data_IF_016635201907
#
_entry.id   IF_016635201907
#
_cell.length_a   1.000
_cell.length_b   1.000
_cell.length_c   1.000
_cell.angle_alpha   90.00
_cell.angle_beta   90.00
_cell.angle_gamma   90.00
#
_symmetry.space_group_name_H-M   'P 1'
#
loop_
_entity.id
_entity.type
_entity.pdbx_description
1 polymer ?
#
# COMPACT_ATOMS: atom_id res chain seq x y z
N UNK A 1 -32.36 -43.07 -51.06
CA UNK A 1 -33.31 -42.52 -49.98
C UNK A 1 -33.09 -41.87 -48.76
N UNK A 2 -33.04 -40.72 -49.06
CA UNK A 2 -34.39 -39.99 -49.08
C UNK A 2 -34.92 -39.99 -47.97
N UNK A 3 -35.10 -39.16 -46.77
CA UNK A 3 -36.23 -38.57 -46.46
C UNK A 3 -36.13 -38.08 -44.87
N UNK A 4 -36.08 -37.01 -44.82
CA UNK A 4 -36.81 -35.28 -44.60
C UNK A 4 -37.54 -35.37 -43.18
N UNK A 5 -37.13 -34.15 -42.72
CA UNK A 5 -38.14 -33.22 -41.99
C UNK A 5 -38.78 -33.38 -41.03
N UNK A 6 -39.00 -32.29 -40.26
CA UNK A 6 -39.27 -31.14 -39.91
C UNK A 6 -39.11 -29.90 -38.62
N UNK A 7 -38.93 -29.01 -38.90
CA UNK A 7 -39.47 -27.77 -38.32
C UNK A 7 -39.57 -27.75 -36.59
N UNK A 8 -38.88 -26.60 -36.01
CA UNK A 8 -39.41 -25.12 -36.60
C UNK A 8 -38.44 -23.58 -35.55
N UNK A 9 -38.91 -22.85 -36.68
CA UNK A 9 -38.42 -21.53 -36.30
C UNK A 9 -38.42 -20.88 -35.72
N UNK A 10 -37.43 -19.96 -34.73
CA UNK A 10 -37.82 -18.41 -34.78
C UNK A 10 -36.38 -17.80 -34.91
N UNK A 11 -36.84 -16.83 -36.60
CA UNK A 11 -36.23 -15.59 -36.47
C UNK A 11 -36.21 -14.70 -35.30
N UNK A 12 -35.11 -13.77 -35.08
CA UNK A 12 -34.89 -12.78 -34.34
C UNK A 12 -34.07 -11.71 -34.34
N UNK A 13 -34.48 -10.60 -34.83
CA UNK A 13 -33.98 -9.24 -35.70
C UNK A 13 -32.84 -8.76 -35.19
N UNK A 14 -31.46 -8.83 -35.67
CA UNK A 14 -30.77 -7.97 -35.97
C UNK A 14 -31.20 -6.41 -35.70
N UNK A 15 -31.44 -5.55 -34.96
CA UNK A 15 -32.14 -4.47 -34.81
C UNK A 15 -30.30 -3.97 -34.59
N UNK A 16 -30.04 -2.96 -36.09
CA UNK A 16 -29.07 -1.98 -35.92
C UNK A 16 -29.98 -0.42 -35.21
N UNK A 17 -29.69 -0.11 -33.81
CA UNK A 17 -29.34 1.53 -33.58
C UNK A 17 -28.93 2.30 -34.08
N UNK A 18 -28.47 2.94 -34.85
CA UNK A 18 -27.51 4.02 -35.18
C UNK A 18 -28.15 5.39 -35.07
N UNK A 19 -28.39 6.11 -34.09
CA UNK A 19 -28.45 7.67 -33.95
C UNK A 19 -28.01 7.63 -32.85
N UNK A 20 -26.47 8.54 -32.72
CA UNK A 20 -26.24 10.23 -33.04
C UNK A 20 -26.03 11.54 -31.67
N UNK A 21 -25.35 11.81 -31.32
CA UNK A 21 -24.93 13.13 -30.97
C UNK A 21 -25.43 12.97 -29.06
N UNK A 22 -23.78 13.20 -28.64
CA UNK A 22 -23.49 14.62 -27.90
C UNK A 22 -21.83 14.96 -27.81
N UNK A 23 -21.63 15.64 -28.16
CA UNK A 23 -19.89 16.07 -28.05
C UNK A 23 -20.53 17.42 -26.79
N UNK A 24 -19.30 17.70 -26.24
CA UNK A 24 -18.25 17.84 -26.98
C UNK A 24 -16.47 17.86 -25.23
N UNK A 25 -15.37 17.77 -25.78
CA UNK A 25 -14.54 18.09 -24.50
C UNK A 25 -13.05 18.31 -24.91
N UNK A 26 -13.01 19.03 -25.64
CA UNK A 26 -11.20 19.28 -26.06
C UNK A 26 -10.14 18.73 -26.20
N UNK A 27 -9.58 18.91 -27.50
CA UNK A 27 -7.80 18.74 -28.44
C UNK A 27 -8.36 20.09 -28.82
N UNK A 28 -6.92 20.82 -28.50
CA UNK A 28 -6.24 21.64 -29.42
C UNK A 28 -6.97 23.34 -29.21
N UNK A 29 -5.70 24.00 -28.68
CA UNK A 29 -5.68 24.97 -29.28
C UNK A 29 -4.35 25.15 -29.04
N UNK A 30 -3.37 25.34 -30.61
CA UNK A 30 -2.27 26.41 -30.66
C UNK A 30 -2.68 27.78 -30.94
N UNK A 31 -1.52 28.82 -30.31
CA UNK A 31 -1.55 29.87 -31.25
C UNK A 31 -2.10 31.29 -31.23
N UNK A 32 -2.06 32.19 -30.11
CA UNK A 32 -2.46 33.19 -31.07
C UNK A 32 -1.25 33.79 -30.19
N UNK A 33 -1.16 34.91 -31.31
CA UNK A 33 0.30 35.82 -31.76
C UNK A 33 0.06 37.20 -30.95
N UNK A 34 1.51 37.82 -30.95
CA UNK A 34 1.71 38.82 -30.38
C UNK A 34 0.84 40.08 -30.28
N UNK A 35 1.43 40.93 -29.33
CA UNK A 35 0.76 42.48 -29.48
C UNK A 35 2.03 42.76 -28.81
N UNK A 36 2.62 44.07 -29.32
CA UNK A 36 3.85 44.80 -29.38
C UNK A 36 3.31 45.90 -28.06
N UNK A 37 4.01 46.13 -27.03
CA UNK A 37 4.14 46.99 -25.79
C UNK A 37 5.97 47.16 -25.65
N UNK A 38 6.19 47.90 -25.67
CA UNK A 38 8.10 48.48 -25.45
C UNK A 38 7.87 48.84 -23.68
N UNK A 39 8.81 48.59 -23.11
CA UNK A 39 9.39 49.11 -22.15
C UNK A 39 10.66 48.94 -21.73
N UNK A 40 11.71 49.42 -22.19
CA UNK A 40 13.09 49.49 -21.27
C UNK A 40 13.56 48.29 -20.70
N UNK A 41 15.01 48.18 -21.52
CA UNK A 41 16.29 47.71 -20.39
C UNK A 41 16.54 47.55 -19.11
N UNK A 42 16.68 45.79 -18.71
CA UNK A 42 18.00 46.28 -17.64
C UNK A 42 18.57 44.61 -17.96
N UNK A 43 19.56 45.34 -18.39
CA UNK A 43 20.50 43.55 -18.14
C UNK A 43 20.67 42.71 -17.37
N UNK A 44 20.78 41.67 -18.38
CA UNK A 44 21.22 40.10 -17.80
C UNK A 44 22.87 40.16 -17.09
N UNK A 45 22.37 40.47 -15.79
CA UNK A 45 23.90 40.12 -15.05
C UNK A 45 24.08 38.49 -15.25
N UNK A 46 24.96 38.09 -15.03
CA UNK A 46 25.67 36.31 -15.25
C UNK A 46 25.79 36.28 -13.55
N UNK A 47 24.92 35.97 -12.88
CA UNK A 47 25.29 35.19 -11.53
C UNK A 47 24.08 34.99 -11.08
N UNK A 48 23.62 33.97 -10.67
CA UNK A 48 22.89 32.80 -9.96
C UNK A 48 22.14 31.78 -10.91
N UNK A 49 22.79 30.98 -11.25
CA UNK A 49 22.07 29.66 -11.81
C UNK A 49 23.23 28.65 -11.20
N UNK A 50 23.17 28.50 -10.15
CA UNK A 50 23.64 27.27 -9.81
C UNK A 50 23.07 27.19 -8.38
N UNK A 51 21.84 26.62 -8.34
CA UNK A 51 20.97 26.06 -7.12
C UNK A 51 20.63 24.89 -7.70
N UNK A 52 20.56 23.79 -7.81
CA UNK A 52 20.50 22.73 -7.12
C UNK A 52 19.27 21.92 -7.89
N UNK A 53 19.17 21.77 -9.15
CA UNK A 53 18.82 20.17 -9.72
C UNK A 53 19.68 19.47 -9.56
N UNK A 54 19.25 18.77 -8.32
CA UNK A 54 19.34 17.39 -7.63
C UNK A 54 18.53 16.75 -8.55
N UNK A 55 18.90 16.03 -9.33
CA UNK A 55 17.94 14.86 -10.15
C UNK A 55 17.71 13.78 -9.48
N UNK A 56 16.19 13.98 -8.88
CA UNK A 56 16.06 12.98 -8.05
C UNK A 56 16.14 11.72 -8.48
N UNK A 57 17.08 10.56 -8.09
CA UNK A 57 17.39 9.11 -8.56
C UNK A 57 16.21 8.60 -7.68
N UNK A 58 15.07 7.93 -8.44
CA UNK A 58 14.46 7.13 -7.73
C UNK A 58 15.20 6.33 -6.46
N UNK A 59 15.39 6.70 -5.46
CA UNK A 59 16.08 6.17 -4.21
C UNK A 59 15.37 4.68 -4.41
N UNK A 60 15.92 3.26 -4.86
CA UNK A 60 15.38 1.67 -4.30
C UNK A 60 14.39 2.10 -3.61
N UNK A 61 13.35 1.83 -3.17
CA UNK A 61 12.40 1.34 -2.35
C UNK A 61 12.98 0.74 -1.20
N UNK A 62 13.36 0.99 -0.09
CA UNK A 62 13.81 0.82 1.13
C UNK A 62 12.84 -0.26 2.17
N UNK A 63 13.26 -1.27 2.64
CA UNK A 63 12.63 -2.51 3.37
C UNK A 63 12.28 -0.89 4.40
N UNK A 64 11.18 -0.89 5.25
CA UNK A 64 11.06 -0.25 6.47
C UNK A 64 11.83 -0.89 7.75
N UNK A 65 12.34 0.00 8.46
CA UNK A 65 12.64 -0.32 9.86
C UNK A 65 11.91 -0.84 10.93
N UNK A 66 12.17 -1.21 11.97
CA UNK A 66 10.79 -1.04 13.23
C UNK A 66 11.05 0.15 13.74
N UNK A 67 12.75 0.84 13.90
CA UNK A 67 12.90 1.96 14.07
C UNK A 67 12.04 3.29 13.78
N UNK A 68 11.71 2.89 12.42
CA UNK A 68 11.31 3.86 11.72
C UNK A 68 10.12 4.65 12.25
N UNK A 69 9.32 3.74 13.24
CA UNK A 69 8.13 4.41 13.71
C UNK A 69 8.04 5.42 14.93
N UNK A 70 9.25 5.52 15.45
CA UNK A 70 8.92 6.47 16.32
C UNK A 70 9.86 7.68 15.64
N UNK A 71 10.16 7.97 14.02
CA UNK A 71 10.47 9.65 13.48
C UNK A 71 9.03 9.57 12.78
N UNK A 72 7.77 8.54 12.36
CA UNK A 72 6.66 8.80 12.10
C UNK A 72 5.43 9.29 12.96
N UNK A 73 6.32 9.11 14.49
CA UNK A 73 5.09 9.64 15.60
C UNK A 73 4.78 11.15 15.77
N UNK A 74 4.14 11.11 14.82
CA UNK A 74 3.53 12.62 14.46
C UNK A 74 1.80 12.81 14.27
N UNK A 75 1.12 11.66 15.60
CA UNK A 75 -0.16 11.19 15.30
C UNK A 75 -1.09 12.22 16.52
N UNK A 76 -1.67 12.92 15.53
CA UNK A 76 -2.99 13.65 17.04
C UNK A 76 -3.95 13.12 17.90
N UNK A 77 -3.39 13.49 18.88
CA UNK A 77 -4.08 13.07 19.97
C UNK A 77 -5.56 12.76 20.20
N UNK A 78 -6.38 13.69 19.08
CA UNK A 78 -7.53 13.98 19.20
C UNK A 78 -8.47 12.67 18.03
N UNK A 79 -7.35 11.91 17.57
CA UNK A 79 -7.85 10.39 16.81
C UNK A 79 -8.18 9.63 17.90
N UNK A 80 -7.99 9.44 19.06
CA UNK A 80 -8.65 8.58 19.97
C UNK A 80 -9.68 8.63 20.24
N UNK A 81 -10.90 9.38 20.00
CA UNK A 81 -12.14 9.37 20.21
C UNK A 81 -12.52 8.65 18.37
N UNK A 82 -11.85 8.38 17.81
CA UNK A 82 -12.64 7.80 16.34
C UNK A 82 -11.88 6.45 16.26
N UNK A 83 -11.17 5.91 16.76
CA UNK A 83 -10.62 4.33 16.47
C UNK A 83 -11.33 3.72 17.85
N UNK A 84 -11.41 2.33 17.89
CA UNK A 84 -11.68 1.65 18.78
C UNK A 84 -9.82 0.52 19.42
N UNK A 85 -9.07 1.31 18.76
CA UNK A 85 -7.12 0.86 19.11
C UNK A 85 -6.97 1.42 20.50
N UNK A 86 -7.13 2.75 20.89
CA UNK A 86 -6.54 3.03 22.23
C UNK A 86 -7.24 2.18 23.42
N UNK A 87 -8.69 1.96 23.29
CA UNK A 87 -9.49 0.87 24.22
C UNK A 87 -9.17 -0.29 24.52
N UNK A 88 -8.72 -0.64 23.09
CA UNK A 88 -7.75 -2.50 23.26
C UNK A 88 -6.80 -1.95 24.28
N UNK A 89 -6.28 -3.42 24.62
CA UNK A 89 -5.31 -3.60 25.57
C UNK A 89 -3.57 -3.42 25.33
N UNK A 90 -2.95 -3.39 25.83
CA UNK A 90 -1.66 -2.51 25.17
C UNK A 90 -0.97 -4.06 24.34
N UNK A 91 -1.20 -5.16 24.87
CA UNK A 91 -1.08 -6.66 24.47
C UNK A 91 -1.56 -7.10 23.02
N UNK A 92 -2.62 -6.47 22.99
CA UNK A 92 -3.94 -5.94 21.85
C UNK A 92 -2.97 -5.00 20.57
N UNK A 93 -2.69 -4.15 21.46
CA UNK A 93 -2.11 -3.22 20.51
C UNK A 93 -0.65 -3.43 19.69
N UNK A 94 -0.22 -3.97 20.56
CA UNK A 94 1.25 -4.05 19.91
C UNK A 94 1.04 -5.62 18.76
N UNK A 95 0.49 -5.97 18.92
CA UNK A 95 0.38 -7.15 17.91
C UNK A 95 -0.41 -6.82 16.38
N UNK A 96 -0.95 -5.88 17.00
CA UNK A 96 -2.12 -5.18 15.56
C UNK A 96 -0.95 -4.06 15.06
N UNK A 97 -0.05 -3.51 15.83
CA UNK A 97 1.06 -3.03 15.39
C UNK A 97 2.19 -3.63 14.40
N UNK A 98 2.23 -4.90 15.26
CA UNK A 98 3.20 -5.74 14.29
C UNK A 98 2.96 -6.28 12.84
N UNK A 99 1.32 -6.50 13.29
CA UNK A 99 0.53 -7.31 11.65
C UNK A 99 0.86 -5.66 10.72
N UNK A 100 0.44 -4.75 11.27
CA UNK A 100 0.61 -3.49 10.46
C UNK A 100 2.36 -3.17 9.65
N UNK A 101 3.01 -3.29 10.19
CA UNK A 101 4.96 -3.11 10.42
C UNK A 101 5.07 -4.52 9.51
N UNK A 102 4.38 -5.46 9.68
CA UNK A 102 4.89 -6.69 8.68
C UNK A 102 4.38 -6.23 7.41
N UNK A 103 2.82 -5.78 7.17
CA UNK A 103 2.32 -5.57 5.94
C UNK A 103 3.31 -4.57 5.09
N UNK A 104 3.85 -3.58 5.92
CA UNK A 104 4.82 -2.40 5.39
C UNK A 104 5.98 -3.00 4.60
N UNK A 105 6.45 -3.51 5.33
CA UNK A 105 7.49 -4.60 4.88
C UNK A 105 7.36 -5.79 3.53
N UNK A 106 5.89 -6.51 3.96
CA UNK A 106 5.66 -6.68 2.74
C UNK A 106 5.36 -6.73 1.26
N UNK A 107 4.71 -5.77 1.34
CA UNK A 107 4.50 -4.98 0.15
C UNK A 107 5.21 -3.67 0.14
N UNK A 108 6.55 -3.35 0.65
CA UNK A 108 7.81 -2.09 0.29
C UNK A 108 7.52 -1.21 -0.94
N UNK A 109 7.55 -2.20 -1.97
CA UNK A 109 7.32 -1.40 -3.17
C UNK A 109 6.08 -1.44 -3.91
N UNK A 110 5.31 -1.16 -3.18
CA UNK A 110 3.87 -0.70 -3.37
C UNK A 110 4.04 1.01 -2.55
N UNK A 111 4.42 2.28 -2.78
CA UNK A 111 4.39 3.26 -2.10
C UNK A 111 3.26 3.31 -1.20
N UNK A 112 1.74 3.20 -1.55
CA UNK A 112 0.57 3.57 -1.34
C UNK A 112 0.62 2.64 -0.09
N UNK A 113 0.95 1.44 -0.15
CA UNK A 113 0.53 0.60 0.82
C UNK A 113 1.93 0.52 1.83
N UNK A 114 3.07 0.54 1.62
CA UNK A 114 3.83 1.25 2.38
C UNK A 114 4.00 1.59 3.42
N UNK A 115 3.59 3.18 2.73
CA UNK A 115 3.16 3.82 3.69
C UNK A 115 2.64 4.49 4.39
N UNK A 116 0.56 3.58 3.73
CA UNK A 116 -0.27 3.36 4.91
C UNK A 116 -0.50 2.60 6.09
N UNK A 117 0.35 1.06 5.80
CA UNK A 117 0.61 0.53 6.46
C UNK A 117 1.43 0.72 7.68
N UNK A 118 2.48 1.73 6.90
CA UNK A 118 4.23 2.28 8.23
C UNK A 118 3.47 3.57 9.05
N UNK A 119 2.26 4.55 8.98
CA UNK A 119 2.17 5.07 9.41
C UNK A 119 0.81 4.37 10.61
N UNK A 120 0.23 3.68 10.11
CA UNK A 120 -0.97 2.77 11.10
C UNK A 120 -0.20 2.13 12.05
N UNK A 121 1.23 1.45 11.46
CA UNK A 121 1.62 0.96 13.17
C UNK A 121 2.90 2.34 13.52
N UNK A 122 2.81 3.52 13.04
CA UNK A 122 3.06 4.46 13.78
C UNK A 122 2.05 5.12 14.97
N UNK A 123 1.04 4.83 13.95
CA UNK A 123 0.03 5.33 15.06
C UNK A 123 -0.55 4.18 16.22
N UNK A 124 -0.43 2.92 16.01
CA UNK A 124 -0.69 2.11 16.82
C UNK A 124 1.10 2.13 17.88
N UNK A 125 2.04 2.27 17.33
CA UNK A 125 3.04 2.54 18.45
C UNK A 125 3.08 3.54 19.67
N UNK A 126 1.97 4.58 19.31
CA UNK A 126 1.69 5.96 19.84
C UNK A 126 0.25 5.21 21.29
N UNK A 127 0.15 4.69 20.98
CA UNK A 127 -1.07 3.93 21.75
C UNK A 127 -0.66 2.79 22.64
N UNK A 128 0.51 2.06 22.41
CA UNK A 128 1.44 0.73 23.39
C UNK A 128 1.82 1.46 23.95
N UNK A 129 2.13 0.12 25.03
CA UNK A 129 3.29 0.44 25.98
C UNK A 129 4.31 -0.64 26.89
N UNK A 130 5.27 -0.11 25.77
CA UNK A 130 6.34 -1.38 25.59
C UNK A 130 7.75 -0.95 25.41
N UNK A 131 8.74 -1.81 26.40
CA UNK A 131 10.03 -1.56 26.08
C UNK A 131 10.98 -1.74 24.63
N UNK A 132 10.61 -0.29 24.29
CA UNK A 132 11.35 0.00 22.86
C UNK A 132 12.53 -0.74 22.30
N UNK A 133 13.23 -0.16 23.40
CA UNK A 133 15.04 -0.99 22.89
C UNK A 133 15.26 -2.03 22.88
N UNK A 134 14.23 -3.18 23.45
CA UNK A 134 13.81 -4.70 24.00
C UNK A 134 13.20 -5.23 22.58
N UNK A 135 11.80 -4.18 22.01
CA UNK A 135 11.12 -4.72 20.98
C UNK A 135 12.08 -4.41 19.30
N UNK A 136 12.70 -3.55 19.41
CA UNK A 136 12.78 -2.88 18.01
C UNK A 136 13.71 -4.17 16.79
N UNK A 137 14.53 -4.51 17.49
CA UNK A 137 15.34 -5.47 17.05
C UNK A 137 14.60 -6.59 16.67
N UNK A 138 13.71 -7.45 17.98
CA UNK A 138 13.16 -8.57 18.03
C UNK A 138 11.89 -8.34 16.87
N UNK A 139 11.42 -7.51 17.23
CA UNK A 139 10.34 -6.96 16.12
C UNK A 139 10.71 -7.43 14.46
N UNK A 140 11.46 -6.71 14.00
CA UNK A 140 12.40 -6.05 12.83
C UNK A 140 12.62 -7.89 12.43
N UNK A 141 13.67 -8.93 12.87
CA UNK A 141 13.92 -9.77 12.79
C UNK A 141 12.72 -11.26 13.04
N UNK A 142 11.94 -11.11 13.40
CA UNK A 142 10.45 -11.43 13.95
C UNK A 142 9.72 -11.83 12.42
N UNK A 143 9.89 -10.37 11.81
CA UNK A 143 8.73 -10.27 10.58
C UNK A 143 9.60 -10.88 9.89
N UNK A 144 10.63 -10.81 9.47
CA UNK A 144 11.46 -11.08 8.35
C UNK A 144 11.50 -12.38 8.57
N UNK A 145 11.68 -13.56 9.44
CA UNK A 145 11.81 -15.03 9.34
C UNK A 145 10.00 -14.87 8.95
N UNK A 146 9.09 -14.20 9.24
CA UNK A 146 7.93 -14.92 9.16
C UNK A 146 7.46 -14.56 7.22
N UNK A 147 7.78 -13.68 6.88
CA UNK A 147 8.16 -13.27 5.29
C UNK A 147 9.03 -14.17 4.27
N UNK A 148 10.36 -14.42 5.20
CA UNK A 148 11.12 -15.79 4.23
C UNK A 148 10.35 -16.92 4.73
N UNK A 149 9.50 -17.28 4.85
CA UNK A 149 8.82 -19.20 5.01
C UNK A 149 8.56 -18.97 4.03
N UNK A 150 8.95 -20.25 3.63
CA UNK A 150 8.57 -20.44 1.94
C UNK A 150 6.69 -21.28 1.90
N UNK A 151 6.10 -20.26 1.41
CA UNK A 151 4.10 -20.94 1.23
C UNK A 151 4.36 -21.35 -0.02
N UNK A 152 3.88 -22.54 0.00
CA UNK A 152 3.05 -23.54 -0.66
C UNK A 152 2.06 -23.12 -1.85
N UNK A 153 1.69 -22.68 -2.70
CA UNK A 153 0.50 -22.51 -3.82
C UNK A 153 0.69 -23.70 -5.06
N UNK A 154 -0.16 -24.16 -5.15
CA UNK A 154 -0.45 -24.68 -6.36
C UNK A 154 -0.01 -23.47 -7.57
N UNK A 155 0.48 -24.30 -8.73
CA UNK A 155 0.71 -23.23 -9.61
C UNK A 155 -0.09 -23.08 -10.27
N UNK A 156 -0.68 -21.45 -10.75
CA UNK A 156 -1.89 -21.05 -11.31
C UNK A 156 -2.07 -21.71 -12.99
N UNK A 157 -2.75 -23.08 -12.80
CA UNK A 157 -2.00 -23.52 -14.62
C UNK A 157 -3.62 -22.92 -15.37
N UNK A 158 -3.71 -21.73 -15.40
CA UNK A 158 -4.76 -21.34 -16.13
C UNK A 158 -4.54 -21.55 -17.89
N UNK A 159 -5.26 -22.16 -18.53
CA UNK A 159 -5.53 -22.79 -19.50
C UNK A 159 -5.59 -21.38 -20.86
N UNK A 160 -6.23 -20.55 -20.11
CA UNK A 160 -7.03 -19.43 -20.58
C UNK A 160 -5.70 -18.04 -20.23
N UNK A 161 -4.78 -18.46 -19.66
CA UNK A 161 -3.80 -17.00 -19.63
C UNK A 161 -3.01 -17.41 -20.93
N UNK A 162 -2.67 -17.84 -21.49
CA UNK A 162 -2.39 -18.44 -23.32
C UNK A 162 -3.13 -17.25 -24.04
N UNK A 163 -4.17 -17.14 -23.82
CA UNK A 163 -4.82 -16.07 -25.16
C UNK A 163 -4.33 -14.66 -25.07
N UNK A 164 -4.13 -14.39 -23.92
CA UNK A 164 -3.43 -13.14 -24.27
C UNK A 164 -1.72 -12.92 -23.98
N UNK A 165 -1.12 -13.78 -24.26
CA UNK A 165 0.56 -13.77 -24.46
C UNK A 165 1.16 -14.19 -25.56
N UNK A 166 0.22 -14.16 -26.95
CA UNK A 166 0.53 -14.42 -28.45
C UNK A 166 1.03 -13.02 -28.83
N UNK A 167 1.48 -11.84 -27.89
CA UNK A 167 2.10 -10.53 -28.43
C UNK A 167 3.05 -10.03 -27.66
N UNK A 168 4.55 -10.30 -27.25
CA UNK A 168 5.12 -9.91 -26.69
C UNK A 168 5.94 -10.83 -25.77
N UNK A 169 7.17 -11.14 -25.65
CA UNK A 169 8.11 -12.54 -24.86
C UNK A 169 7.83 -12.22 -23.63
N UNK A 170 7.71 -12.76 -22.50
CA UNK A 170 7.63 -12.53 -21.76
C UNK A 170 8.96 -11.94 -20.99
N UNK A 171 8.86 -10.91 -20.76
CA UNK A 171 10.13 -9.94 -20.53
C UNK A 171 9.99 -10.23 -18.75
N UNK A 172 8.79 -10.89 -18.27
CA UNK A 172 8.93 -10.61 -16.90
C UNK A 172 8.57 -12.45 -16.64
N UNK A 173 9.40 -12.86 -15.32
CA UNK A 173 9.32 -13.86 -15.07
C UNK A 173 7.69 -14.25 -14.64
N UNK A 174 7.10 -15.12 -14.18
CA UNK A 174 5.69 -15.39 -13.71
C UNK A 174 5.79 -14.67 -12.61
N UNK A 175 5.13 -14.15 -12.52
CA UNK A 175 4.57 -13.58 -10.56
C UNK A 175 3.99 -14.55 -9.99
N UNK A 176 5.17 -14.85 -9.15
CA UNK A 176 5.40 -16.00 -8.23
C UNK A 176 3.91 -14.94 -7.10
N UNK A 177 3.02 -15.97 -6.59
CA UNK A 177 2.07 -15.32 -5.85
C UNK A 177 3.16 -15.40 -4.39
N UNK A 178 3.59 -14.41 -3.45
CA UNK A 178 4.45 -14.24 -2.48
C UNK A 178 3.23 -14.85 -1.22
N UNK A 179 2.15 -15.14 -1.35
CA UNK A 179 1.36 -14.83 -0.05
C UNK A 179 2.09 -14.35 1.46
N UNK A 180 2.36 -12.73 0.97
CA UNK A 180 2.79 -11.74 2.06
C UNK A 180 1.67 -12.11 3.11
N UNK A 181 0.47 -11.61 2.64
CA UNK A 181 -0.74 -11.24 3.39
C UNK A 181 -0.90 -12.63 4.40
N UNK A 182 -0.93 -13.36 4.08
CA UNK A 182 -0.85 -14.24 4.72
C UNK A 182 0.38 -14.97 5.67
N UNK A 183 1.40 -14.88 5.19
CA UNK A 183 2.52 -14.57 6.34
C UNK A 183 2.35 -14.03 7.38
N UNK A 184 1.78 -13.16 7.32
CA UNK A 184 1.23 -11.44 7.96
C UNK A 184 0.36 -12.10 8.91
N UNK A 185 -0.73 -12.62 8.83
CA UNK A 185 -1.59 -13.00 9.51
C UNK A 185 -1.13 -14.09 10.34
N UNK A 186 -0.03 -15.23 10.19
CA UNK A 186 0.63 -16.29 10.39
C UNK A 186 0.98 -15.86 11.40
N UNK A 187 1.61 -14.56 11.05
CA UNK A 187 2.88 -13.50 12.26
C UNK A 187 2.10 -13.25 13.54
N UNK A 188 0.73 -12.78 12.82
CA UNK A 188 -0.16 -12.21 14.28
C UNK A 188 -1.01 -13.23 14.77
N UNK A 189 -1.45 -14.10 14.64
CA UNK A 189 -1.62 -15.31 15.25
C UNK A 189 -0.83 -16.61 16.13
N UNK A 190 0.63 -15.95 15.79
CA UNK A 190 1.85 -16.75 15.51
C UNK A 190 2.41 -16.75 17.39
N UNK A 191 2.57 -18.10 17.94
CA UNK A 191 3.06 -18.27 19.60
C UNK A 191 4.48 -17.14 19.02
N UNK A 192 5.09 -16.93 18.31
CA UNK A 192 6.57 -16.29 18.78
C UNK A 192 6.22 -14.71 19.02
N UNK A 193 4.92 -14.14 18.24
CA UNK A 193 4.79 -12.68 18.40
C UNK A 193 3.85 -13.02 19.51
N UNK A 194 3.21 -13.96 19.66
CA UNK A 194 2.66 -13.96 21.48
C UNK A 194 3.43 -14.11 22.76
N UNK A 195 4.84 -14.39 22.54
CA UNK A 195 5.88 -14.69 23.44
C UNK A 195 6.18 -13.35 23.49
N UNK A 196 6.95 -12.55 22.22
CA UNK A 196 7.75 -11.19 22.29
C UNK A 196 6.92 -10.40 22.87
N UNK A 197 5.06 -10.39 22.75
CA UNK A 197 4.33 -9.27 23.77
C UNK A 197 4.15 -10.01 25.03
N UNK A 198 4.04 -10.97 25.25
CA UNK A 198 4.41 -11.04 27.09
C UNK A 198 5.86 -10.37 27.40
N UNK A 199 6.72 -10.88 26.75
CA UNK A 199 8.40 -10.10 27.24
C UNK A 199 8.34 -8.45 27.18
N UNK A 200 8.17 -7.87 26.14
CA UNK A 200 8.10 -6.37 25.96
C UNK A 200 6.78 -5.50 26.37
N UNK A 201 6.01 -6.28 26.78
CA UNK A 201 4.68 -5.05 26.89
C UNK A 201 4.53 -5.14 28.12
N UNK A 202 4.66 -3.61 28.57
CA UNK A 202 4.21 -2.94 30.00
C UNK A 202 3.21 -3.41 30.56
N UNK A 203 2.27 -3.94 31.24
CA UNK A 203 1.07 -4.01 31.40
C UNK A 203 0.10 -4.58 30.82
N UNK A 204 0.08 -5.43 30.42
CA UNK A 204 -0.58 -5.93 28.92
C UNK A 204 -1.58 -5.97 28.89
N UNK A 205 -2.70 -6.03 29.98
CA UNK A 205 -3.92 -6.47 30.05
C UNK A 205 -4.36 -5.10 30.33
N UNK A 206 -3.77 -3.45 30.73
CA UNK A 206 -4.11 -2.16 30.56
C UNK A 206 -4.43 -1.84 29.26
N UNK A 207 -5.17 -0.65 29.25
CA UNK A 207 -4.94 0.52 27.70
C UNK A 207 -4.61 1.46 27.66
N UNK A 208 -4.34 2.27 26.68
CA UNK A 208 -4.36 3.85 26.54
C UNK A 208 -5.09 4.67 27.18
N UNK A 209 -6.51 4.21 26.32
CA UNK A 209 -7.84 4.80 26.98
C UNK A 209 -7.67 4.59 28.65
N UNK A 210 -7.34 3.50 29.22
CA UNK A 210 -7.75 3.31 30.77
C UNK A 210 -6.95 4.36 31.27
N UNK A 211 -5.33 4.61 30.90
CA UNK A 211 -4.64 5.29 31.55
C UNK A 211 -4.24 7.11 31.00
N UNK A 212 -5.75 7.50 30.28
CA UNK A 212 -5.42 8.74 29.59
C UNK A 212 -7.34 9.07 29.77
N UNK A 213 -7.61 8.42 30.38
CA UNK A 213 -9.21 9.14 30.42
C UNK A 213 -9.32 10.37 31.50
N UNK A 214 -8.46 10.41 31.95
CA UNK A 214 -8.18 11.87 32.76
C UNK A 214 -7.06 12.78 32.18
N UNK A 215 -7.60 12.85 31.06
CA UNK A 215 -6.77 14.71 30.60
C UNK A 215 -8.11 15.29 30.51
N UNK A 216 -8.00 16.63 31.91
CA UNK A 216 -8.77 17.73 31.69
C UNK A 216 -9.07 18.50 30.48
#
# INVERSE_FOLDING_TARGET
>A
MNCLTRLKDKSICLIFIAVALSLPGYLALAEEVGEVGEVEDQSVTEHDIEAEAELNVPTAPTVPAFSDLQALRDFDHDLVDFTSSPARSYQQTFKDMALSFCLSQAYHRVEEVKDDTLYTAAALHSWSRYEYDEAKDKMTHLVSEYLAKPYRHEPVTDETALENEELEAPSHPPHHLELSLLKCLDLYHGPELEKLAKECVIDPGRSYAEDHSHIP
#
